data_IF_055546828443
#
_entry.id   IF_055546828443
#
_cell.length_a   1.000
_cell.length_b   1.000
_cell.length_c   1.000
_cell.angle_alpha   90.00
_cell.angle_beta   90.00
_cell.angle_gamma   90.00
#
_symmetry.space_group_name_H-M   'P 1'
#
loop_
_entity.id
_entity.type
_entity.pdbx_description
1 polymer ?
#
# COMPACT_ATOMS: atom_id res chain seq x y z
N UNK A 1 -3.18 15.79 10.30
CA UNK A 1 -2.92 14.37 9.80
C UNK A 1 -2.94 14.64 8.22
N UNK A 2 -1.67 13.85 7.71
CA UNK A 2 -1.05 13.59 6.13
C UNK A 2 -2.29 13.25 5.68
N UNK A 3 -2.62 13.22 4.84
CA UNK A 3 -3.73 12.91 3.86
C UNK A 3 -2.94 11.83 3.05
N UNK A 4 -3.44 10.43 3.52
CA UNK A 4 -3.17 9.53 2.34
C UNK A 4 -3.51 8.91 0.78
N UNK A 5 -3.27 8.69 -0.07
CA UNK A 5 -3.69 8.93 -1.18
C UNK A 5 -3.09 7.47 -1.93
N UNK A 6 -4.28 6.78 -2.31
CA UNK A 6 -3.72 5.02 -2.30
C UNK A 6 -3.25 5.34 -4.21
N UNK A 7 -2.28 4.48 -4.71
CA UNK A 7 -1.83 4.26 -6.25
C UNK A 7 -2.76 4.84 -6.99
N UNK A 8 -3.78 4.51 -7.24
CA UNK A 8 -5.15 4.53 -8.05
C UNK A 8 -5.50 5.86 -8.14
N UNK A 9 -5.46 6.84 -7.16
CA UNK A 9 -5.63 8.53 -7.12
C UNK A 9 -4.38 8.77 -8.17
N UNK A 10 -3.48 8.24 -8.08
CA UNK A 10 -2.10 9.12 -9.03
C UNK A 10 -2.67 8.52 -10.29
N UNK A 11 -2.65 7.60 -10.73
CA UNK A 11 -3.33 6.86 -11.57
C UNK A 11 -4.21 8.10 -12.49
N UNK A 12 -4.82 8.21 -11.27
CA UNK A 12 -6.42 8.66 -12.07
C UNK A 12 -6.15 10.55 -12.64
N UNK A 13 -5.09 11.04 -11.51
CA UNK A 13 -4.66 11.76 -11.70
C UNK A 13 -3.46 12.31 -13.12
N UNK A 14 -2.97 11.12 -13.42
CA UNK A 14 -2.46 10.77 -14.96
C UNK A 14 -3.09 10.63 -16.30
N UNK A 15 -4.27 9.99 -15.65
CA UNK A 15 -5.10 10.05 -16.86
C UNK A 15 -6.05 11.80 -17.31
N UNK A 16 -6.72 12.48 -15.49
CA UNK A 16 -7.13 14.00 -16.06
C UNK A 16 -5.88 14.65 -16.45
N UNK A 17 -4.60 14.45 -16.96
CA UNK A 17 -3.42 15.28 -17.16
C UNK A 17 -3.18 15.85 -16.24
N UNK A 18 -3.56 16.13 -14.95
CA UNK A 18 -3.27 16.52 -13.42
C UNK A 18 -1.94 15.80 -13.32
N UNK A 19 -0.50 16.15 -14.16
CA UNK A 19 1.11 15.37 -13.38
C UNK A 19 1.33 15.94 -12.19
N UNK A 20 1.21 17.37 -11.76
CA UNK A 20 1.63 17.38 -10.75
C UNK A 20 1.46 16.85 -9.55
N UNK A 21 -0.13 16.78 -9.58
CA UNK A 21 -0.62 16.07 -8.48
C UNK A 21 0.01 14.56 -8.11
N UNK A 22 -0.67 13.68 -9.75
CA UNK A 22 0.03 13.06 -9.85
C UNK A 22 1.43 12.20 -9.61
N UNK A 23 2.54 13.56 -9.49
CA UNK A 23 3.98 12.98 -9.12
C UNK A 23 3.43 13.47 -7.47
N UNK A 24 3.36 13.94 -6.48
CA UNK A 24 3.24 13.71 -5.52
C UNK A 24 2.88 13.17 -4.77
N UNK A 25 1.46 12.49 -5.26
CA UNK A 25 1.25 11.50 -4.87
C UNK A 25 1.86 9.85 -5.36
N UNK A 26 2.81 10.14 -5.91
CA UNK A 26 4.01 8.76 -6.87
C UNK A 26 5.15 8.94 -5.45
N UNK A 27 5.29 10.36 -5.26
CA UNK A 27 6.37 10.80 -4.40
C UNK A 27 6.52 10.28 -2.93
N UNK A 28 4.96 10.63 -2.43
CA UNK A 28 4.68 9.94 -0.84
C UNK A 28 4.72 8.31 -0.90
N UNK A 29 4.13 8.10 -2.24
CA UNK A 29 3.80 6.34 -1.98
C UNK A 29 5.18 6.14 -1.87
N UNK A 30 6.37 6.50 -2.93
CA UNK A 30 7.76 5.88 -3.40
C UNK A 30 8.90 6.01 -1.98
N UNK A 31 8.33 6.95 -1.15
CA UNK A 31 9.35 7.21 -0.18
C UNK A 31 8.67 6.36 0.99
N UNK A 32 7.60 5.66 0.90
CA UNK A 32 7.01 4.90 1.94
C UNK A 32 7.08 3.17 1.18
N UNK A 33 7.98 3.22 0.27
CA UNK A 33 8.38 1.67 -0.40
C UNK A 33 7.43 1.42 -1.72
N UNK A 34 6.34 1.81 -2.19
CA UNK A 34 5.81 1.65 -3.26
C UNK A 34 6.56 1.27 -4.55
N UNK A 35 6.95 0.14 -4.83
CA UNK A 35 7.66 -0.08 -5.93
C UNK A 35 7.31 0.51 -6.99
N UNK A 36 5.85 0.47 -7.59
CA UNK A 36 5.23 1.06 -8.60
C UNK A 36 5.35 2.07 -8.68
N UNK A 37 5.09 2.71 -7.56
CA UNK A 37 4.84 4.29 -7.68
C UNK A 37 6.26 5.00 -7.95
N UNK A 38 7.29 4.11 -7.43
CA UNK A 38 9.01 4.07 -7.59
C UNK A 38 9.55 3.93 -9.02
N UNK A 39 8.63 2.96 -9.73
CA UNK A 39 8.91 3.08 -11.08
C UNK A 39 8.16 4.61 -11.69
N UNK A 40 6.92 4.73 -11.29
CA UNK A 40 6.37 6.28 -11.64
C UNK A 40 7.55 7.19 -11.55
N UNK A 41 7.79 7.51 -10.54
CA UNK A 41 8.90 8.35 -10.69
C UNK A 41 9.98 8.64 -11.56
N UNK A 42 10.53 7.07 -12.04
CA UNK A 42 11.91 7.24 -12.92
C UNK A 42 10.76 7.66 -14.49
N UNK A 43 9.77 7.46 -14.20
CA UNK A 43 9.06 7.44 -15.43
C UNK A 43 9.17 9.15 -15.33
N UNK A 44 8.58 10.13 -15.03
CA UNK A 44 8.35 11.27 -14.31
C UNK A 44 9.66 12.05 -14.61
N UNK A 45 10.86 11.36 -13.98
CA UNK A 45 12.64 12.18 -14.35
C UNK A 45 12.85 12.01 -15.64
N UNK A 46 12.57 10.91 -16.19
CA UNK A 46 13.05 10.45 -17.75
C UNK A 46 12.02 11.79 -18.79
N UNK A 47 11.00 12.45 -18.03
CA UNK A 47 10.45 12.85 -19.21
C UNK A 47 10.27 14.86 -18.72
N UNK A 48 10.35 14.93 -17.41
CA UNK A 48 10.28 15.95 -17.10
C UNK A 48 8.54 16.63 -16.37
N UNK A 49 8.47 17.47 -16.08
CA UNK A 49 6.79 18.29 -15.96
C UNK A 49 6.74 19.50 -16.09
N UNK A 50 6.64 20.45 -16.87
CA UNK A 50 6.84 21.78 -17.12
C UNK A 50 6.86 22.47 -15.80
N UNK A 51 7.25 23.38 -15.84
CA UNK A 51 7.27 24.57 -14.39
C UNK A 51 7.21 23.92 -13.43
N UNK A 52 7.66 21.96 -13.01
CA UNK A 52 7.08 21.93 -11.86
C UNK A 52 8.39 20.86 -11.48
N UNK A 53 9.00 19.81 -12.58
CA UNK A 53 9.95 19.48 -12.10
C UNK A 53 10.72 19.10 -13.98
N UNK A 54 12.26 19.23 -13.44
CA UNK A 54 13.38 18.86 -14.63
C UNK A 54 13.51 18.08 -15.27
N UNK A 55 13.42 17.24 -16.48
CA UNK A 55 14.34 15.97 -16.73
C UNK A 55 15.43 15.67 -16.00
N UNK A 56 15.60 14.53 -15.02
CA UNK A 56 16.91 13.89 -15.12
C UNK A 56 17.14 12.36 -15.23
N UNK A 57 17.63 12.17 -16.21
CA UNK A 57 17.48 10.92 -16.33
C UNK A 57 18.62 9.87 -15.31
N UNK A 58 19.37 10.79 -14.53
CA UNK A 58 20.48 9.88 -13.68
C UNK A 58 19.52 9.29 -12.73
N UNK A 59 18.39 10.50 -11.98
CA UNK A 59 17.32 10.15 -11.21
C UNK A 59 16.62 9.02 -11.70
N UNK A 60 15.84 8.93 -12.82
CA UNK A 60 15.24 8.31 -13.36
C UNK A 60 15.51 6.84 -13.08
N UNK A 61 17.05 6.65 -13.71
CA UNK A 61 18.22 5.62 -14.07
C UNK A 61 17.66 4.73 -12.42
N UNK A 62 18.00 5.33 -11.32
CA UNK A 62 18.03 5.16 -10.01
C UNK A 62 16.88 4.98 -9.48
N UNK A 63 15.82 5.45 -9.45
CA UNK A 63 14.46 5.05 -9.43
C UNK A 63 13.90 3.79 -9.75
N UNK A 64 14.56 4.06 -11.44
CA UNK A 64 13.91 2.23 -12.03
C UNK A 64 14.75 0.93 -11.58
N UNK A 65 15.79 1.36 -11.33
CA UNK A 65 16.96 0.08 -10.54
C UNK A 65 16.24 -0.18 -9.36
N UNK A 66 16.32 0.89 -7.94
CA UNK A 66 15.44 0.80 -6.86
C UNK A 66 13.86 -0.41 -7.22
N UNK A 67 13.50 0.25 -7.90
CA UNK A 67 11.60 -0.01 -8.00
C UNK A 67 11.81 -2.17 -8.83
N UNK A 68 12.84 -2.17 -9.77
CA UNK A 68 13.14 -3.36 -10.56
C UNK A 68 13.73 -4.19 -9.67
N UNK A 69 14.55 -3.91 -8.23
CA UNK A 69 15.48 -4.82 -7.26
C UNK A 69 14.37 -5.50 -6.72
N UNK A 70 12.88 -4.88 -6.44
CA UNK A 70 11.92 -5.33 -5.70
C UNK A 70 11.07 -6.53 -6.37
N UNK A 71 10.71 -6.14 -7.44
CA UNK A 71 10.09 -6.98 -8.59
C UNK A 71 10.86 -7.18 -9.76
N UNK A 72 11.15 -7.68 -10.51
CA UNK A 72 12.07 -7.45 -11.40
C UNK A 72 10.99 -8.07 -12.91
N UNK A 73 11.57 -6.77 -13.72
CA UNK A 73 10.23 -7.12 -15.24
C UNK A 73 11.08 -6.80 -15.90
N UNK A 74 11.02 -7.54 -17.25
CA UNK A 74 11.79 -7.38 -18.74
C UNK A 74 11.72 -6.04 -18.64
N UNK A 75 9.93 -5.53 -18.96
CA UNK A 75 9.69 -4.02 -19.13
C UNK A 75 10.86 -3.46 -18.66
N UNK A 76 10.75 -3.09 -17.18
CA UNK A 76 11.48 -2.20 -16.28
C UNK A 76 12.75 -1.98 -16.64
N UNK A 77 13.36 -3.26 -16.53
CA UNK A 77 14.96 -3.83 -16.77
C UNK A 77 15.15 -3.07 -18.79
N UNK A 78 14.27 -3.21 -19.45
CA UNK A 78 14.62 -2.73 -21.08
C UNK A 78 14.47 -1.38 -20.47
N UNK A 79 13.97 -0.43 -19.68
CA UNK A 79 14.01 0.52 -19.57
C UNK A 79 15.08 1.50 -19.12
N UNK A 80 15.00 0.36 -17.73
CA UNK A 80 17.08 0.69 -17.31
C UNK A 80 18.02 1.06 -18.42
N UNK A 81 18.00 -0.84 -19.11
CA UNK A 81 18.84 -0.51 -20.27
C UNK A 81 18.66 0.63 -21.20
N UNK A 82 17.93 1.06 -21.93
CA UNK A 82 17.68 2.37 -22.79
C UNK A 82 17.98 3.84 -22.47
N UNK A 83 17.21 3.25 -21.22
CA UNK A 83 18.10 4.86 -20.10
C UNK A 83 19.26 5.50 -20.23
N UNK A 84 19.77 4.12 -19.24
CA UNK A 84 21.41 4.10 -19.10
C UNK A 84 22.36 4.30 -20.30
N UNK A 85 21.88 3.69 -21.56
CA UNK A 85 22.61 4.09 -22.73
C UNK A 85 22.68 5.69 -23.28
N UNK A 86 21.69 6.38 -22.97
CA UNK A 86 20.69 7.74 -23.22
C UNK A 86 22.15 8.49 -22.20
N UNK A 87 22.88 7.80 -20.89
CA UNK A 87 23.94 8.72 -20.20
C UNK A 87 25.10 9.25 -20.65
N UNK A 88 25.72 10.56 -20.30
CA UNK A 88 27.10 10.77 -20.50
C UNK A 88 27.63 10.02 -19.89
N UNK A 89 28.94 9.69 -20.57
CA UNK A 89 29.97 9.72 -19.07
C UNK A 89 30.52 10.03 -17.99
N UNK A 90 30.15 11.64 -17.96
CA UNK A 90 29.47 12.46 -16.51
C UNK A 90 28.69 11.87 -15.69
N UNK A 91 27.62 11.70 -16.22
CA UNK A 91 25.87 11.19 -15.86
C UNK A 91 26.07 9.96 -15.22
N UNK A 92 27.16 8.73 -15.61
CA UNK A 92 27.31 7.94 -15.28
C UNK A 92 28.43 7.69 -13.99
N UNK A 93 29.22 8.25 -14.03
CA UNK A 93 29.44 8.92 -12.85
C UNK A 93 29.00 9.20 -12.00
N UNK A 94 28.58 9.90 -12.00
CA UNK A 94 27.30 10.99 -10.75
C UNK A 94 26.31 9.52 -10.49
N UNK A 95 26.23 8.64 -11.41
CA UNK A 95 25.13 7.67 -11.22
C UNK A 95 25.78 6.61 -10.10
N UNK A 96 27.06 6.23 -10.45
CA UNK A 96 27.64 5.40 -9.86
C UNK A 96 27.67 5.75 -8.71
N UNK A 97 28.06 7.07 -8.61
CA UNK A 97 28.25 7.64 -6.82
C UNK A 97 27.08 7.43 -6.05
N UNK A 98 26.09 8.44 -6.74
CA UNK A 98 24.91 8.56 -5.74
C UNK A 98 24.08 7.30 -5.57
N UNK A 99 24.39 6.01 -6.19
CA UNK A 99 23.80 4.71 -6.45
C UNK A 99 23.39 4.15 -4.84
N UNK A 100 25.19 4.14 -3.99
CA UNK A 100 24.60 3.49 -2.45
C UNK A 100 23.94 4.29 -1.98
N UNK A 101 24.25 5.29 -1.94
CA UNK A 101 23.50 6.43 -0.83
C UNK A 101 22.01 6.26 -1.01
N UNK A 102 21.88 6.03 -2.19
CA UNK A 102 20.38 6.59 -2.99
C UNK A 102 19.51 5.02 -1.89
N UNK A 103 19.77 4.01 -2.90
CA UNK A 103 19.68 2.82 -1.85
C UNK A 103 19.58 2.66 -0.37
N UNK A 104 20.53 3.14 0.15
CA UNK A 104 20.47 3.37 1.50
C UNK A 104 19.29 4.05 1.96
N UNK A 105 19.26 4.87 1.86
CA UNK A 105 18.23 6.22 2.11
C UNK A 105 16.54 5.93 1.77
N UNK A 106 16.51 5.68 0.56
CA UNK A 106 14.91 5.35 -0.36
C UNK A 106 14.19 3.87 0.24
N UNK A 107 13.73 3.44 0.84
CA UNK A 107 12.91 1.89 1.61
C UNK A 107 12.29 1.54 0.16
N UNK A 108 12.56 0.60 -0.01
CA UNK A 108 11.63 0.03 -1.31
C UNK A 108 10.79 -1.21 -0.94
N UNK A 109 9.88 -1.92 -1.11
CA UNK A 109 9.00 -2.78 -0.23
C UNK A 109 7.76 -3.38 -1.18
N UNK A 110 6.42 -3.90 -0.69
CA UNK A 110 5.44 -4.32 -1.24
C UNK A 110 4.69 -2.97 -1.84
N UNK A 111 3.54 -3.30 -2.46
CA UNK A 111 2.35 -2.50 -2.97
C UNK A 111 1.92 -2.21 -1.39
N UNK A 112 1.58 -0.59 -1.48
CA UNK A 112 1.17 -0.25 -0.13
C UNK A 112 -0.24 -0.06 -0.13
N UNK A 113 -1.29 0.13 -1.36
CA UNK A 113 -2.53 -0.54 -1.66
C UNK A 113 -3.30 -1.54 -0.99
N UNK A 114 -2.51 -2.72 -0.88
CA UNK A 114 -2.69 -3.82 -0.13
C UNK A 114 -2.99 -3.99 1.39
N UNK A 115 -2.12 -3.02 1.98
CA UNK A 115 -2.45 -2.77 3.39
C UNK A 115 -3.94 -2.30 4.27
N UNK A 116 -5.04 -1.78 3.01
CA UNK A 116 -6.24 -1.96 3.38
C UNK A 116 -7.03 -2.67 2.90
N UNK A 117 -6.74 -4.27 3.73
CA UNK A 117 -7.79 -5.67 3.14
C UNK A 117 -9.29 -4.57 2.90
N UNK A 118 -10.29 -4.73 1.80
CA UNK A 118 -11.05 -4.12 1.34
C UNK A 118 -12.51 -4.60 2.71
N UNK A 119 -12.72 -3.42 3.24
CA UNK A 119 -13.54 -3.69 4.69
C UNK A 119 -14.66 -4.75 4.23
N UNK A 120 -14.68 -5.84 4.92
CA UNK A 120 -15.99 -6.99 4.37
C UNK A 120 -16.95 -6.23 5.26
N UNK A 121 -17.97 -5.23 4.40
CA UNK A 121 -19.02 -5.04 5.10
C UNK A 121 -20.07 -6.14 5.82
N UNK A 122 -19.91 -7.50 4.73
CA UNK A 122 -20.51 -8.61 5.47
C UNK A 122 -20.06 -8.96 6.60
N UNK A 123 -18.94 -9.33 7.04
CA UNK A 123 -18.63 -9.88 8.30
C UNK A 123 -18.31 -8.84 9.03
N UNK A 124 -18.19 -7.48 9.25
CA UNK A 124 -18.93 -6.66 9.86
C UNK A 124 -19.99 -6.60 10.62
N UNK A 125 -20.88 -6.53 9.31
CA UNK A 125 -22.67 -6.12 9.56
C UNK A 125 -23.17 -8.04 10.45
N UNK A 126 -22.44 -8.96 10.13
CA UNK A 126 -22.68 -9.95 10.88
C UNK A 126 -22.10 -9.85 12.61
N UNK A 127 -20.91 -9.23 12.43
CA UNK A 127 -20.22 -9.08 13.70
C UNK A 127 -21.18 -8.04 14.42
N UNK A 128 -21.42 -7.29 14.04
CA UNK A 128 -22.74 -6.39 14.78
C UNK A 128 -24.04 -6.72 14.85
N UNK A 129 -24.50 -8.03 13.89
CA UNK A 129 -25.33 -8.46 14.31
C UNK A 129 -25.70 -9.66 15.53
N UNK A 130 -24.67 -10.35 15.76
CA UNK A 130 -23.99 -11.00 17.05
C UNK A 130 -23.98 -10.54 18.18
N UNK A 131 -23.58 -9.42 17.63
CA UNK A 131 -23.11 -8.52 19.41
C UNK A 131 -24.67 -7.87 20.28
N UNK A 132 -25.56 -7.72 18.66
CA UNK A 132 -26.90 -7.76 19.44
C UNK A 132 -27.74 -8.48 19.20
N UNK A 133 -28.03 -9.95 19.04
CA UNK A 133 -27.77 -11.03 19.53
C UNK A 133 -27.65 -11.61 20.96
N UNK A 134 -29.23 -11.06 21.83
CA UNK A 134 -28.93 -11.37 23.23
C UNK A 134 -28.06 -12.95 23.54
N UNK A 135 -27.09 -13.02 24.29
CA UNK A 135 -26.47 -14.43 24.79
C UNK A 135 -27.74 -14.76 25.26
N UNK A 136 -28.44 -15.85 24.65
CA UNK A 136 -29.26 -16.88 24.91
C UNK A 136 -28.64 -17.86 26.12
N UNK A 137 -28.45 -17.59 27.43
CA UNK A 137 -27.55 -18.12 28.39
C UNK A 137 -28.73 -19.66 28.63
N UNK A 138 -28.49 -20.43 27.45
CA UNK A 138 -28.77 -21.82 27.25
C UNK A 138 -28.31 -22.30 28.79
N UNK A 139 -29.10 -22.58 29.83
CA UNK A 139 -28.97 -22.64 31.81
C UNK A 139 -28.27 -23.99 30.61
N UNK A 140 -27.38 -24.60 31.66
CA UNK A 140 -26.91 -25.91 31.61
C UNK A 140 -27.98 -26.62 32.17
N UNK A 141 -28.59 -27.66 31.84
CA UNK A 141 -29.70 -28.67 32.46
C UNK A 141 -29.21 -29.20 33.89
N UNK A 142 -29.12 -28.45 34.69
CA UNK A 142 -28.96 -29.35 36.12
C UNK A 142 -30.13 -30.74 35.29
N UNK A 143 -29.74 -31.71 35.49
CA UNK A 143 -30.71 -32.56 35.84
C UNK A 143 -31.07 -32.93 37.42
N UNK A 144 -32.28 -32.85 37.92
CA UNK A 144 -32.51 -32.85 39.36
C UNK A 144 -33.20 -34.37 39.14
N UNK A 145 -32.39 -34.88 39.95
CA UNK A 145 -32.85 -36.48 40.09
C UNK A 145 -34.03 -36.81 41.40
N UNK A 146 -34.75 -35.18 41.45
CA UNK A 146 -35.74 -35.64 42.51
C UNK A 146 -37.00 -34.59 42.18
N UNK A 147 -38.00 -35.31 42.42
CA UNK A 147 -39.36 -34.14 42.06
C UNK A 147 -39.33 -33.51 43.44
N UNK A 148 -40.02 -31.99 43.62
CA UNK A 148 -40.16 -31.08 44.41
C UNK A 148 -41.26 -31.84 45.46
N UNK A 149 -40.32 -31.57 46.77
CA UNK A 149 -41.70 -32.12 48.20
C UNK A 149 -42.93 -31.62 47.85
N UNK A 150 -43.70 -32.04 48.09
CA UNK A 150 -45.32 -31.44 47.57
C UNK A 150 -45.79 -30.93 49.63
N UNK A 151 -45.57 -29.36 49.42
CA UNK A 151 -45.70 -28.88 51.04
C UNK A 151 -47.27 -28.73 50.99
N UNK A 152 -48.25 -29.85 50.95
CA UNK A 152 -49.66 -29.86 51.30
C UNK A 152 -49.69 -30.55 52.23
N UNK A 153 -49.67 -30.56 53.45
CA UNK A 153 -49.41 -31.19 55.00
C UNK A 153 -48.75 -30.83 55.98
N UNK A 154 -49.07 -29.12 55.87
CA UNK A 154 -49.15 -28.60 57.66
C UNK A 154 -50.31 -28.70 57.71
N UNK A 155 -51.37 -28.85 58.72
CA UNK A 155 -52.20 -28.76 59.68
C UNK A 155 -51.99 -28.52 60.79
N UNK A 156 -52.44 -27.44 61.27
CA UNK A 156 -52.07 -26.74 62.95
C UNK A 156 -51.81 -27.87 64.34
#
# INVERSE_FOLDING_TARGET
>A
MEQFFPYKAGIQAQQDERHEEAFDIFCQLSFKGDYRAQFQMAQYFAVGVTDYIEADPVFAVLWADLANSRKKSVKRQRFIDTTKATLTDEQHKVFITLLPRFLQSVPTGQRIDMQFEPLDLNKLYQEYQKAREPQEYTGSRIKRDKPPINVNSINF
#
